data_IF_587011286528
#
_entry.id   IF_587011286528
#
_cell.length_a   1.000
_cell.length_b   1.000
_cell.length_c   1.000
_cell.angle_alpha   90.00
_cell.angle_beta   90.00
_cell.angle_gamma   90.00
#
_symmetry.space_group_name_H-M   'P 1'
#
loop_
_entity.id
_entity.type
_entity.pdbx_description
1 polymer ?
#
# COMPACT_ATOMS: atom_id res chain seq x y z
N UNK A 1 -2.18 20.00 -8.89
CA UNK A 1 -1.65 20.53 -7.83
C UNK A 1 0.07 19.98 -6.70
N UNK A 2 1.09 20.61 -6.51
CA UNK A 2 1.90 19.90 -5.90
C UNK A 2 1.62 19.56 -4.33
N UNK A 3 1.54 18.56 -4.43
CA UNK A 3 1.21 17.21 -2.68
C UNK A 3 2.35 17.86 -1.85
N UNK A 4 2.24 18.09 -0.60
CA UNK A 4 3.50 18.42 0.23
C UNK A 4 3.58 17.28 0.91
N UNK A 5 5.14 16.81 1.80
CA UNK A 5 4.98 15.89 2.24
C UNK A 5 4.41 15.10 3.46
N UNK A 6 3.53 16.32 4.35
CA UNK A 6 2.23 16.18 4.91
C UNK A 6 1.63 15.44 4.19
N UNK A 7 0.90 15.96 3.16
CA UNK A 7 -0.34 14.92 2.78
C UNK A 7 0.18 13.88 1.93
N UNK A 8 1.37 13.55 1.61
CA UNK A 8 1.83 12.19 1.91
C UNK A 8 1.92 11.04 2.48
N UNK A 9 2.16 11.96 4.18
CA UNK A 9 2.11 11.26 5.13
C UNK A 9 0.57 10.67 5.38
N UNK A 10 -0.46 11.61 5.64
CA UNK A 10 -1.61 11.30 5.36
C UNK A 10 -2.10 10.09 4.55
N UNK A 11 -1.65 10.36 2.81
CA UNK A 11 -2.09 9.33 2.59
C UNK A 11 -1.79 8.08 2.85
N UNK A 12 -0.40 7.96 3.41
CA UNK A 12 0.42 6.26 3.69
C UNK A 12 -0.46 6.30 5.06
N UNK A 13 -1.21 7.16 5.79
CA UNK A 13 -1.59 6.32 6.70
C UNK A 13 -3.21 5.60 6.29
N UNK A 14 -3.96 6.47 5.25
CA UNK A 14 -5.31 6.24 4.81
C UNK A 14 -4.86 4.53 4.62
N UNK A 15 -3.63 4.43 3.90
CA UNK A 15 -3.58 3.03 2.85
C UNK A 15 -3.44 2.31 3.81
N UNK A 16 -2.73 2.52 5.23
CA UNK A 16 -2.54 1.28 6.41
C UNK A 16 -3.90 0.84 7.09
N UNK A 17 -4.19 1.73 7.24
CA UNK A 17 -5.78 2.09 8.23
C UNK A 17 -6.79 0.99 7.18
N UNK A 18 -6.68 1.33 5.94
CA UNK A 18 -7.28 0.66 4.39
C UNK A 18 -7.08 -0.70 4.63
N UNK A 19 -5.86 -1.11 4.89
CA UNK A 19 -4.95 -2.59 5.24
C UNK A 19 -6.11 -3.13 6.26
N UNK A 20 -5.61 -2.52 7.77
CA UNK A 20 -5.87 -3.03 9.21
C UNK A 20 -7.82 -2.39 9.22
N UNK A 21 -8.50 -2.72 8.44
CA UNK A 21 -9.42 -2.21 8.66
C UNK A 21 -10.18 -3.46 7.17
N UNK A 22 -9.79 -3.82 6.37
CA UNK A 22 -10.44 -4.69 5.37
C UNK A 22 -10.98 -3.80 4.57
N UNK A 23 -10.46 -2.10 4.15
CA UNK A 23 -11.38 -1.37 3.43
C UNK A 23 -10.98 -1.52 1.96
N UNK A 24 -11.34 -2.91 1.19
CA UNK A 24 -11.00 -3.46 -0.18
C UNK A 24 -10.78 -2.18 -1.33
N UNK A 25 -12.25 -1.38 -1.29
CA UNK A 25 -12.49 -0.65 -1.94
C UNK A 25 -11.32 1.05 -2.19
N UNK A 26 -11.61 1.41 -0.72
CA UNK A 26 -10.42 2.54 -0.43
C UNK A 26 -9.07 2.08 -0.52
N UNK A 27 -8.61 0.70 -0.28
CA UNK A 27 -7.22 0.26 -0.51
C UNK A 27 -7.07 0.18 -2.33
N UNK A 28 -8.24 -0.20 -2.85
CA UNK A 28 -7.97 0.14 -4.34
C UNK A 28 -7.55 1.87 -5.02
N UNK A 29 -8.36 2.59 -4.06
CA UNK A 29 -8.73 4.13 -4.71
C UNK A 29 -7.51 4.65 -4.51
N UNK A 30 -6.75 4.29 -3.55
CA UNK A 30 -5.29 4.76 -3.04
C UNK A 30 -4.11 4.19 -4.17
N UNK A 31 -4.56 3.22 -4.58
CA UNK A 31 -3.45 2.91 -5.41
C UNK A 31 -3.44 3.60 -6.71
N UNK A 32 -2.01 3.81 -7.08
CA UNK A 32 -1.74 4.68 -8.42
C UNK A 32 -2.13 3.43 -9.20
N UNK A 33 -1.94 3.56 -10.51
CA UNK A 33 -2.26 3.04 -11.98
C UNK A 33 -1.03 2.03 -11.87
N UNK A 34 0.00 2.34 -11.64
CA UNK A 34 1.20 1.69 -11.46
C UNK A 34 1.08 0.94 -9.88
N UNK A 35 0.18 1.08 -8.99
CA UNK A 35 0.39 -0.17 -7.93
C UNK A 35 -0.71 -1.33 -8.49
N UNK A 36 -1.77 -0.55 -8.95
CA UNK A 36 -2.80 -1.47 -9.51
C UNK A 36 -2.34 -2.51 -10.40
N UNK A 37 -1.69 -1.92 -11.51
CA UNK A 37 -0.47 -3.00 -12.39
C UNK A 37 0.23 -4.11 -11.64
N UNK A 38 0.84 -3.76 -10.62
CA UNK A 38 1.65 -4.39 -9.95
C UNK A 38 1.02 -5.78 -9.20
N UNK A 39 -0.10 -5.17 -8.67
CA UNK A 39 -1.26 -5.95 -7.55
C UNK A 39 -1.96 -7.15 -8.31
N UNK A 40 -2.15 -6.39 -9.25
CA UNK A 40 -3.17 -7.77 -10.40
C UNK A 40 -1.99 -8.49 -11.38
N UNK A 41 -1.03 -8.19 -11.32
CA UNK A 41 0.72 -8.83 -11.95
C UNK A 41 0.92 -9.39 -10.94
N UNK A 42 0.79 -9.76 -9.60
CA UNK A 42 1.43 -10.46 -8.36
C UNK A 42 -0.17 -11.05 -8.59
N UNK A 43 -1.72 -11.06 -8.19
CA UNK A 43 -2.40 -11.88 -8.48
C UNK A 43 -2.44 -12.57 -9.73
N UNK A 44 -2.14 -12.27 -11.04
CA UNK A 44 -2.06 -13.57 -12.10
C UNK A 44 -1.07 -14.39 -12.05
N UNK A 45 0.28 -14.33 -10.88
CA UNK A 45 1.21 -15.26 -10.57
C UNK A 45 0.72 -16.14 -9.50
N UNK A 46 -0.70 -15.71 -9.05
CA UNK A 46 -1.21 -16.60 -7.48
C UNK A 46 -2.50 -17.04 -8.61
N UNK A 47 -2.29 -17.19 -9.50
CA UNK A 47 -3.68 -18.01 -10.64
C UNK A 47 -4.64 -17.50 -10.91
N UNK A 48 -4.68 -15.96 -10.58
CA UNK A 48 -5.68 -14.71 -10.95
C UNK A 48 -5.61 -15.48 -12.65
N UNK A 49 -7.19 -15.33 -13.42
CA UNK A 49 -6.79 -15.57 -15.04
C UNK A 49 -6.55 -13.85 -15.63
N UNK A 50 -5.89 -14.22 -16.22
CA UNK A 50 -5.69 -12.77 -17.62
C UNK A 50 -6.97 -12.36 -17.80
N UNK A 51 -7.61 -12.73 -18.50
CA UNK A 51 -9.21 -12.33 -18.95
C UNK A 51 -9.95 -11.36 -17.63
N UNK A 52 -9.92 -11.63 -16.23
CA UNK A 52 -10.42 -11.42 -15.43
C UNK A 52 -9.67 -10.19 -14.55
N UNK A 53 -8.13 -10.28 -14.59
CA UNK A 53 -7.15 -9.06 -14.61
C UNK A 53 -7.63 -8.21 -15.20
N UNK A 54 -7.84 -8.69 -16.81
CA UNK A 54 -7.86 -7.48 -17.93
C UNK A 54 -9.49 -6.65 -17.61
N UNK A 55 -10.55 -7.46 -17.33
CA UNK A 55 -11.31 -6.81 -16.71
C UNK A 55 -11.89 -5.76 -15.10
N UNK A 56 -10.74 -6.20 -14.44
CA UNK A 56 -10.74 -5.58 -12.99
C UNK A 56 -9.62 -4.23 -13.56
N UNK A 57 -8.68 -4.08 -14.30
CA UNK A 57 -7.85 -3.09 -14.69
C UNK A 57 -9.31 -2.15 -15.55
N UNK A 58 -9.72 -2.52 -16.21
CA UNK A 58 -10.61 -2.04 -17.51
C UNK A 58 -12.01 -1.00 -16.55
N UNK A 59 -12.42 -2.25 -15.42
CA UNK A 59 -13.50 -1.46 -14.98
C UNK A 59 -14.52 -2.81 -14.87
N UNK A 60 -14.64 -3.28 -16.03
CA UNK A 60 -15.08 -3.98 -16.69
C UNK A 60 -15.85 -5.91 -15.38
N UNK A 61 -14.95 -5.95 -14.70
CA UNK A 61 -15.01 -7.34 -13.70
C UNK A 61 -16.45 -6.70 -13.06
N UNK A 62 -17.17 -7.87 -13.02
CA UNK A 62 -18.93 -8.38 -12.05
C UNK A 62 -18.38 -7.71 -10.42
N UNK A 63 -18.98 -6.97 -9.81
CA UNK A 63 -19.25 -6.68 -8.41
C UNK A 63 -18.59 -7.91 -7.39
N UNK A 64 -18.77 -9.12 -7.94
CA UNK A 64 -18.28 -9.89 -6.88
C UNK A 64 -17.14 -10.43 -7.48
N UNK A 65 -16.70 -10.80 -8.59
CA UNK A 65 -15.37 -10.64 -9.02
C UNK A 65 -13.93 -9.51 -8.70
N UNK A 66 -14.65 -8.70 -8.53
CA UNK A 66 -13.70 -7.59 -7.94
C UNK A 66 -13.50 -7.47 -6.38
N UNK A 67 -14.66 -7.57 -5.32
CA UNK A 67 -14.62 -8.00 -4.26
C UNK A 67 -13.86 -8.81 -3.90
N UNK A 68 -13.96 -10.32 -4.67
CA UNK A 68 -13.39 -11.36 -4.20
C UNK A 68 -11.83 -11.14 -4.54
N UNK A 69 -11.43 -9.97 -5.65
CA UNK A 69 -9.85 -9.88 -6.05
C UNK A 69 -9.20 -9.10 -5.16
N UNK A 70 -10.08 -7.96 -4.42
CA UNK A 70 -9.44 -7.32 -3.59
C UNK A 70 -9.66 -7.56 -1.81
N UNK A 71 -10.46 -8.99 -1.67
CA UNK A 71 -10.15 -9.62 -0.54
C UNK A 71 -8.91 -10.34 -0.72
N UNK A 72 -8.62 -11.05 -1.64
CA UNK A 72 -7.10 -11.64 -1.62
C UNK A 72 -6.33 -10.92 -1.75
N UNK A 73 -6.17 -9.51 -2.24
CA UNK A 73 -5.17 -8.47 -2.39
C UNK A 73 -4.69 -8.26 -1.09
N UNK A 74 -5.54 -7.61 0.13
CA UNK A 74 -5.77 -7.15 1.70
C UNK A 74 -5.07 -8.69 2.37
N UNK A 75 -5.66 -9.22 1.84
CA UNK A 75 -4.81 -10.81 2.42
C UNK A 75 -3.88 -10.91 2.35
N UNK A 76 -3.27 -10.92 1.02
CA UNK A 76 -1.85 -10.96 0.41
C UNK A 76 -0.97 -9.49 1.46
N UNK A 77 -1.55 -8.58 1.44
CA UNK A 77 -0.83 -7.62 1.85
C UNK A 77 -0.70 -7.79 3.54
N UNK A 78 -1.36 -7.94 4.43
CA UNK A 78 -1.36 -8.02 5.59
C UNK A 78 -0.59 -9.78 5.77
N UNK A 79 -0.72 -10.52 5.19
CA UNK A 79 0.61 -11.91 5.01
C UNK A 79 1.66 -11.08 4.74
N UNK A 80 2.21 -10.11 3.86
CA UNK A 80 3.48 -9.53 3.86
C UNK A 80 4.58 -8.49 4.93
N UNK A 81 2.56 -8.35 5.61
CA UNK A 81 3.18 -7.19 6.55
C UNK A 81 2.92 -8.27 8.29
N UNK A 82 3.29 -9.26 8.20
CA UNK A 82 2.53 -10.06 9.10
C UNK A 82 3.66 -10.54 10.50
N UNK A 83 5.06 -10.25 9.95
CA UNK A 83 6.38 -10.17 10.69
C UNK A 83 6.25 -8.50 11.69
N UNK A 84 5.40 -7.65 11.34
CA UNK A 84 4.71 -6.42 12.31
C UNK A 84 3.40 -6.77 12.22
N UNK A 85 3.12 -5.93 13.86
CA UNK A 85 1.94 -5.43 14.29
C UNK A 85 1.53 -4.34 13.51
N UNK A 86 0.84 -4.53 12.39
CA UNK A 86 0.19 -3.68 11.74
C UNK A 86 -0.71 -2.68 12.22
N UNK A 87 -1.47 -2.91 13.78
CA UNK A 87 -2.15 -1.88 13.71
C UNK A 87 -1.64 -1.05 14.58
N UNK A 88 -0.16 -1.57 15.00
CA UNK A 88 0.55 -0.35 16.08
C UNK A 88 1.65 0.56 14.79
N UNK A 89 1.36 0.27 13.51
CA UNK A 89 2.49 0.88 12.68
C UNK A 89 2.49 2.24 12.97
N UNK A 90 3.40 3.07 13.32
CA UNK A 90 3.65 4.65 13.14
C UNK A 90 4.35 5.12 11.45
N UNK A 91 3.96 6.25 11.46
CA UNK A 91 4.78 6.94 10.37
C UNK A 91 6.28 7.61 10.44
N UNK A 92 7.11 7.23 9.65
CA UNK A 92 8.44 8.40 10.22
C UNK A 92 8.58 8.98 9.35
N UNK A 93 9.78 9.15 8.93
CA UNK A 93 9.92 10.43 8.28
C UNK A 93 9.70 10.41 7.06
N UNK A 94 9.35 11.27 5.95
CA UNK A 94 9.21 11.46 4.40
C UNK A 94 10.14 12.20 3.68
N UNK A 95 10.75 10.84 2.54
CA UNK A 95 12.00 11.00 1.86
C UNK A 95 11.56 11.61 0.67
N UNK A 96 11.90 12.69 0.13
CA UNK A 96 11.77 12.60 -1.74
C UNK A 96 12.66 11.48 -2.65
N UNK A 97 12.05 10.90 -3.21
CA UNK A 97 12.56 10.38 -4.52
C UNK A 97 12.51 10.68 -5.64
N UNK A 98 13.44 10.07 -6.45
CA UNK A 98 13.28 10.33 -7.66
C UNK A 98 11.88 10.49 -8.21
N UNK A 99 11.87 11.28 -9.66
CA UNK A 99 10.60 11.67 -10.28
C UNK A 99 9.61 12.35 -9.42
N UNK A 100 9.53 13.10 -8.20
CA UNK A 100 8.95 13.77 -7.69
C UNK A 100 7.92 13.10 -6.94
N UNK A 101 8.49 11.74 -6.64
CA UNK A 101 7.50 10.69 -5.67
C UNK A 101 8.42 10.87 -4.35
N UNK A 102 7.62 10.31 -3.24
CA UNK A 102 8.02 10.36 -1.98
C UNK A 102 7.86 9.02 -1.14
N UNK A 103 8.96 8.86 -0.28
CA UNK A 103 8.85 7.45 0.40
C UNK A 103 8.39 7.95 1.79
N UNK A 104 7.66 7.32 2.37
CA UNK A 104 7.00 7.47 3.72
C UNK A 104 7.52 6.26 4.73
N UNK A 105 8.63 6.41 5.62
CA UNK A 105 8.99 5.01 6.32
C UNK A 105 7.46 4.31 7.65
N UNK A 106 7.84 3.40 7.40
CA UNK A 106 6.87 3.34 8.53
C UNK A 106 7.92 1.84 9.63
N UNK A 107 7.16 2.58 10.85
CA UNK A 107 7.81 2.67 11.97
C UNK A 107 6.95 1.61 12.70
N UNK A 108 7.47 -0.32 13.31
CA UNK A 108 6.97 -0.78 14.28
C UNK A 108 7.49 -0.27 15.44
N UNK A 109 7.05 -0.15 16.34
CA UNK A 109 7.13 0.18 18.15
C UNK A 109 7.73 -0.94 18.70
N UNK A 110 9.23 -0.50 19.51
CA UNK A 110 10.05 -1.25 20.22
C UNK A 110 9.29 -1.73 21.13
N UNK A 111 9.74 -2.96 21.58
CA UNK A 111 9.61 -3.02 23.70
C UNK A 111 11.15 -3.23 23.90
N UNK A 112 12.25 -2.61 23.43
CA UNK A 112 13.13 -3.07 23.44
C UNK A 112 13.76 -1.44 24.53
N UNK A 113 14.84 -1.64 25.62
CA UNK A 113 15.14 -0.68 25.90
C UNK A 113 16.13 0.25 25.63
N UNK A 114 15.46 2.02 25.13
CA UNK A 114 16.46 2.71 24.50
C UNK A 114 16.45 2.55 23.42
N UNK A 115 15.58 1.83 22.37
CA UNK A 115 14.99 1.62 21.13
C UNK A 115 13.47 2.35 20.90
N UNK A 116 12.89 3.40 20.41
CA UNK A 116 11.38 3.52 20.06
C UNK A 116 10.87 3.19 19.51
N UNK A 117 11.39 2.88 17.93
CA UNK A 117 10.91 1.83 17.33
C UNK A 117 11.94 1.37 15.96
N UNK A 118 11.46 0.28 15.35
CA UNK A 118 12.17 -0.27 14.13
C UNK A 118 11.36 -0.18 12.86
N UNK A 119 12.93 0.24 12.09
CA UNK A 119 11.68 0.76 10.25
C UNK A 119 11.45 -1.14 9.72
N UNK A 120 9.85 -0.78 9.15
CA UNK A 120 9.09 -2.18 9.28
C UNK A 120 8.63 -1.85 7.69
N UNK A 121 9.43 -0.55 6.83
CA UNK A 121 9.12 -0.91 5.75
C UNK A 121 9.37 0.34 5.52
N UNK A 122 8.57 0.74 4.42
CA UNK A 122 8.31 2.75 3.42
C UNK A 122 7.08 2.33 2.21
N UNK A 123 6.22 3.09 2.31
CA UNK A 123 5.28 3.11 1.21
C UNK A 123 5.70 4.18 0.27
N UNK A 124 6.19 3.72 -0.62
CA UNK A 124 6.11 4.82 -2.58
C UNK A 124 5.49 5.39 -2.53
N UNK A 125 4.76 7.15 -2.38
CA UNK A 125 3.61 7.69 -3.16
C UNK A 125 4.48 8.44 -4.27
N UNK A 126 3.57 8.64 -4.99
CA UNK A 126 3.48 9.76 -6.24
C UNK A 126 2.30 10.62 -6.55
N UNK A 127 2.77 11.21 -6.85
CA UNK A 127 1.52 12.61 -6.74
C UNK A 127 0.86 12.84 -8.17
N UNK A 128 -0.47 12.28 -8.45
CA UNK A 128 -1.38 12.04 -9.22
C UNK A 128 -1.81 13.50 -9.32
N UNK A 129 -1.95 14.06 -10.97
CA UNK A 129 -3.12 15.27 -11.17
C UNK A 129 -4.28 15.38 -10.67
N UNK A 130 -5.22 14.37 -10.60
CA UNK A 130 -6.18 14.39 -10.65
C UNK A 130 -6.96 13.83 -9.08
N UNK A 131 -6.11 12.93 -8.87
CA UNK A 131 -6.24 12.19 -7.32
C UNK A 131 -5.67 12.69 -5.83
N UNK A 132 -4.41 13.49 -6.58
CA UNK A 132 -3.72 13.66 -5.74
C UNK A 132 -2.39 12.33 -4.96
N UNK A 133 -2.07 12.49 -4.07
CA UNK A 133 -1.06 11.70 -3.32
C UNK A 133 -1.67 10.09 -3.71
N UNK A 134 -0.98 9.05 -4.64
CA UNK A 134 -1.43 7.68 -4.57
C UNK A 134 -0.05 6.70 -4.70
N UNK A 135 -0.49 5.37 -3.93
CA UNK A 135 0.16 4.78 -3.58
C UNK A 135 0.39 4.14 -4.59
N UNK A 136 2.14 4.16 -5.18
CA UNK A 136 2.96 2.98 -5.88
C UNK A 136 3.29 1.65 -5.95
N UNK A 137 3.58 1.63 -4.55
CA UNK A 137 3.87 0.06 -3.82
C UNK A 137 4.14 0.30 -2.55
N UNK A 138 4.21 -0.77 -1.61
CA UNK A 138 4.46 -1.16 -0.79
C UNK A 138 6.18 -1.81 -0.53
N UNK A 139 7.20 -1.44 0.02
CA UNK A 139 7.98 -2.14 0.20
C UNK A 139 8.39 -2.18 1.89
N UNK A 140 7.74 -4.14 2.32
CA UNK A 140 7.93 -4.25 3.40
C UNK A 140 9.44 -4.41 3.68
N UNK A 141 10.22 -4.05 4.70
CA UNK A 141 11.43 -4.50 5.01
C UNK A 141 11.07 -5.73 6.53
N UNK A 142 11.64 -7.17 5.98
CA UNK A 142 11.55 -7.91 6.68
C UNK A 142 12.16 -7.57 8.10
N UNK A 143 11.39 -7.63 9.12
CA UNK A 143 12.25 -6.94 10.19
C UNK A 143 13.60 -7.94 10.55
N UNK A 144 14.34 -6.57 10.42
CA UNK A 144 15.73 -7.13 11.16
C UNK A 144 16.32 -7.14 12.78
N UNK A 145 17.19 -7.59 13.66
CA UNK A 145 18.09 -8.67 12.48
C UNK A 145 17.50 -9.98 12.30
#
# INVERSE_FOLDING_TARGET
>A
MTGTAGDAAERARAFIHAIVWAEHTTLWDLLSDHGRAAALSVAMRNGLDRVAAGRIRDDLADPVERERFLQQLVGGLRRDLRSVEITELALGECHAVEDGSVAVELLSPSQLPGIDAWPAGRLVLSCDADRGWVVDRLEPRLAGP
#
